data_IF_034981053989
#
_entry.id   IF_034981053989
#
_cell.length_a   1.000
_cell.length_b   1.000
_cell.length_c   1.000
_cell.angle_alpha   90.00
_cell.angle_beta   90.00
_cell.angle_gamma   90.00
#
_symmetry.space_group_name_H-M   'P 1'
#
loop_
_entity.id
_entity.type
_entity.pdbx_description
1 polymer ?
#
# COMPACT_ATOMS: atom_id res chain seq x y z
N UNK A 1 18.66 8.11 -13.26
CA UNK A 1 17.47 7.16 -13.09
C UNK A 1 16.42 7.32 -12.26
N UNK A 2 16.55 8.56 -11.41
CA UNK A 2 15.77 8.79 -10.26
C UNK A 2 14.72 9.68 -10.64
N UNK A 3 14.74 10.46 -11.16
CA UNK A 3 13.61 11.10 -11.92
C UNK A 3 11.98 9.93 -11.58
N UNK A 4 11.95 8.96 -12.43
CA UNK A 4 10.89 8.03 -12.03
C UNK A 4 10.59 7.61 -10.56
N UNK A 5 11.73 6.85 -10.04
CA UNK A 5 11.96 6.43 -8.56
C UNK A 5 11.05 7.67 -7.78
N UNK A 6 11.24 8.67 -8.15
CA UNK A 6 10.71 9.93 -7.33
C UNK A 6 9.00 10.30 -7.48
N UNK A 7 8.88 10.28 -8.80
CA UNK A 7 7.01 10.08 -9.26
C UNK A 7 6.46 8.92 -9.17
N UNK A 8 6.79 7.56 -8.78
CA UNK A 8 5.82 6.67 -8.33
C UNK A 8 5.86 6.77 -6.89
N UNK A 9 7.08 7.04 -5.98
CA UNK A 9 6.78 7.60 -4.48
C UNK A 9 6.03 8.34 -4.38
N UNK A 10 5.65 9.74 -5.20
CA UNK A 10 4.41 10.74 -5.06
C UNK A 10 3.34 10.51 -4.91
N UNK A 11 3.17 9.66 -6.37
CA UNK A 11 2.15 8.89 -6.57
C UNK A 11 1.37 8.21 -5.23
N UNK A 12 2.41 6.88 -5.06
CA UNK A 12 2.14 5.98 -3.30
C UNK A 12 1.80 7.18 -2.70
N UNK A 13 2.45 8.32 -2.21
CA UNK A 13 1.96 9.04 -0.70
C UNK A 13 0.52 9.51 -1.36
N UNK A 14 0.08 10.14 -2.57
CA UNK A 14 -1.17 11.09 -2.89
C UNK A 14 -2.42 10.04 -2.07
N UNK A 15 -1.99 8.36 -3.13
CA UNK A 15 -2.76 7.82 -2.64
C UNK A 15 -2.82 7.36 -1.20
N UNK A 16 -2.08 7.21 -0.33
CA UNK A 16 -2.00 6.99 1.11
C UNK A 16 -2.92 7.99 2.13
N UNK A 17 -2.51 9.79 1.26
CA UNK A 17 -3.12 10.56 2.04
C UNK A 17 -4.26 10.78 1.71
N UNK A 18 -5.60 9.99 0.55
CA UNK A 18 -6.47 9.75 0.93
C UNK A 18 -7.31 8.94 1.27
N UNK A 19 -6.31 8.20 2.41
CA UNK A 19 -7.17 7.14 3.51
C UNK A 19 -6.28 7.33 5.13
N UNK A 20 -5.51 8.16 4.60
CA UNK A 20 -5.18 9.35 5.73
C UNK A 20 -6.38 10.13 6.21
N UNK A 21 -6.78 9.83 8.03
CA UNK A 21 -7.60 11.14 8.66
C UNK A 21 -6.27 12.20 8.85
N UNK A 22 -6.77 13.33 8.87
CA UNK A 22 -5.57 14.46 9.12
C UNK A 22 -4.92 14.35 10.44
N UNK A 23 -4.87 13.42 11.56
CA UNK A 23 -4.03 12.77 12.68
C UNK A 23 -2.69 12.30 12.14
N UNK A 24 -2.60 11.16 11.26
CA UNK A 24 -1.67 10.41 11.18
C UNK A 24 -1.04 10.17 10.09
N UNK A 25 0.41 10.56 9.49
CA UNK A 25 1.55 10.75 8.65
C UNK A 25 1.28 9.43 8.11
N UNK A 26 0.40 8.55 7.28
CA UNK A 26 1.09 7.39 7.15
C UNK A 26 1.86 7.02 5.72
N UNK A 27 2.14 8.48 5.17
CA UNK A 27 3.01 8.30 3.77
C UNK A 27 4.13 8.63 4.04
N UNK A 28 4.62 9.28 5.04
CA UNK A 28 6.12 8.92 5.42
C UNK A 28 6.38 7.98 6.39
N UNK A 29 5.58 6.62 6.37
CA UNK A 29 5.85 5.59 6.54
C UNK A 29 5.84 4.42 4.93
N UNK A 30 5.69 5.11 4.08
CA UNK A 30 6.19 4.74 2.96
C UNK A 30 7.88 4.53 3.02
N UNK A 31 8.39 3.21 2.65
CA UNK A 31 10.14 2.86 2.51
C UNK A 31 10.13 2.64 1.00
N UNK A 32 9.46 1.78 0.70
CA UNK A 32 9.96 1.41 -1.12
C UNK A 32 8.63 1.28 -2.05
N UNK A 33 8.51 2.04 -3.32
CA UNK A 33 7.64 1.46 -3.97
C UNK A 33 8.39 1.18 -5.31
N UNK A 34 7.96 -0.57 -5.90
CA UNK A 34 8.45 -0.88 -6.74
C UNK A 34 7.55 -1.13 -7.92
N UNK A 35 7.82 -1.17 -9.27
CA UNK A 35 6.82 -1.47 -10.28
C UNK A 35 6.83 -3.09 -10.85
N UNK A 36 5.90 -3.98 -10.09
CA UNK A 36 5.86 -5.17 -10.54
C UNK A 36 6.05 -5.75 -11.89
N UNK A 37 7.46 -6.35 -12.61
CA UNK A 37 7.21 -6.47 -13.83
C UNK A 37 6.32 -7.51 -14.34
N UNK A 38 6.17 -8.45 -13.29
CA UNK A 38 5.14 -9.97 -13.57
C UNK A 38 3.98 -10.36 -13.96
N UNK A 39 3.12 -8.80 -13.11
CA UNK A 39 1.56 -8.96 -13.27
C UNK A 39 1.24 -7.80 -13.71
N UNK A 40 0.05 -8.10 -15.04
CA UNK A 40 -0.16 -6.97 -15.75
C UNK A 40 -1.84 -7.63 -15.28
N UNK A 41 -2.82 -6.66 -14.65
CA UNK A 41 -4.40 -6.36 -14.44
C UNK A 41 -4.45 -5.65 -15.19
N UNK A 42 -5.58 -5.45 -16.16
CA UNK A 42 -6.00 -4.88 -17.01
C UNK A 42 -4.83 -3.82 -17.58
N UNK A 43 -4.14 -4.49 -18.26
CA UNK A 43 -2.85 -3.87 -19.16
C UNK A 43 -2.09 -2.74 -18.43
N UNK A 44 -1.80 -3.27 -17.13
CA UNK A 44 -1.03 -2.24 -16.44
C UNK A 44 -0.61 -2.54 -15.06
N UNK A 45 0.92 -2.23 -15.17
CA UNK A 45 1.49 -2.92 -14.02
C UNK A 45 1.31 -1.83 -12.58
N UNK A 46 1.02 -3.41 -12.06
CA UNK A 46 0.67 -2.77 -10.56
C UNK A 46 1.98 -2.45 -9.51
N UNK A 47 2.06 -1.21 -8.81
CA UNK A 47 2.92 -0.88 -7.96
C UNK A 47 2.65 -1.47 -6.28
N UNK A 48 4.02 -2.43 -5.83
CA UNK A 48 3.69 -2.90 -4.87
C UNK A 48 4.43 -1.79 -3.59
N UNK A 49 3.71 -1.76 -3.17
CA UNK A 49 4.60 -0.57 -1.59
C UNK A 49 5.20 -1.33 -0.58
N UNK A 50 6.42 -0.95 -0.02
CA UNK A 50 6.75 -0.98 1.25
C UNK A 50 6.61 0.03 2.49
N UNK A 51 6.07 -0.57 3.32
CA UNK A 51 6.25 0.21 4.29
C UNK A 51 6.88 -0.18 6.03
N UNK A 52 7.54 0.96 6.42
CA UNK A 52 8.19 0.82 7.88
C UNK A 52 6.97 -0.03 8.61
N UNK A 53 6.21 0.84 9.06
CA UNK A 53 5.10 0.02 10.04
C UNK A 53 4.35 -0.80 9.66
N UNK A 54 4.25 -1.70 10.36
CA UNK A 54 3.13 -2.79 9.81
C UNK A 54 1.85 -2.29 10.48
N UNK A 55 1.56 -0.91 11.90
CA UNK A 55 0.21 -0.61 11.76
C UNK A 55 -0.05 -0.04 11.04
N UNK A 56 0.56 0.83 9.92
CA UNK A 56 0.43 1.93 8.89
C UNK A 56 -0.29 0.60 7.85
N UNK A 57 0.24 -0.40 7.42
CA UNK A 57 -0.70 -1.15 6.57
C UNK A 57 -1.85 -1.83 7.20
N UNK A 58 -2.26 -2.10 8.35
CA UNK A 58 -3.08 -2.30 8.89
C UNK A 58 -4.20 -1.32 8.92
N UNK A 59 -3.96 -0.08 8.99
CA UNK A 59 -4.75 1.12 9.39
C UNK A 59 -5.33 1.41 7.55
N UNK A 60 -4.28 1.46 6.92
CA UNK A 60 -4.54 1.61 5.36
C UNK A 60 -5.74 0.03 4.78
N UNK A 61 -5.47 -1.12 4.90
CA UNK A 61 -6.36 -1.98 4.79
C UNK A 61 -7.50 -1.99 5.40
N UNK A 62 -7.62 -1.77 6.75
CA UNK A 62 -8.79 -1.53 7.41
C UNK A 62 -9.66 -0.65 7.07
N UNK A 63 -9.01 0.91 6.22
CA UNK A 63 -9.57 1.47 5.74
C UNK A 63 -9.61 1.89 3.73
N UNK A 64 -9.30 0.92 3.37
CA UNK A 64 -9.34 0.08 2.00
C UNK A 64 -10.87 0.38 1.29
N UNK A 65 -11.43 0.36 2.03
CA UNK A 65 -13.26 0.64 2.07
C UNK A 65 -13.58 2.62 1.13
N UNK A 66 -12.79 3.12 1.80
CA UNK A 66 -12.42 4.64 1.39
C UNK A 66 -11.65 4.68 0.54
N UNK A 67 -11.07 3.85 -0.42
CA UNK A 67 -9.78 3.76 -1.60
C UNK A 67 -10.87 3.14 -3.03
N UNK A 68 -11.87 2.38 -2.23
CA UNK A 68 -12.80 1.59 -3.60
C UNK A 68 -13.33 2.86 -3.95
N UNK A 69 -13.65 3.80 -4.48
CA UNK A 69 -14.25 4.74 -4.61
C UNK A 69 -13.40 6.08 -5.26
N UNK A 70 -12.00 5.83 -5.53
CA UNK A 70 -11.44 6.34 -6.30
C UNK A 70 -11.01 5.59 -7.74
N UNK A 71 -11.17 5.80 -8.80
CA UNK A 71 -11.00 5.16 -9.92
C UNK A 71 -9.11 4.97 -10.67
N UNK A 72 -8.53 6.16 -9.95
CA UNK A 72 -6.95 5.97 -10.22
C UNK A 72 -6.37 5.10 -9.53
N UNK A 73 -6.94 4.48 -8.43
CA UNK A 73 -6.28 3.63 -7.72
C UNK A 73 -6.30 1.93 -7.76
N UNK A 74 -7.04 1.99 -8.77
CA UNK A 74 -7.20 0.31 -9.01
C UNK A 74 -5.65 -0.46 -9.50
N UNK A 75 -4.29 0.14 -9.48
CA UNK A 75 -3.37 -0.07 -9.57
C UNK A 75 -2.26 -0.18 -8.25
N UNK A 76 -2.67 0.06 -7.13
CA UNK A 76 -1.66 0.03 -6.20
C UNK A 76 -2.01 -1.30 -4.99
N UNK A 77 -0.81 -1.85 -5.19
CA UNK A 77 -1.00 -3.69 -4.30
C UNK A 77 -0.29 -3.27 -2.95
N UNK A 78 -1.11 -2.81 -2.41
CA UNK A 78 -0.58 -2.94 -1.06
C UNK A 78 -0.37 -4.24 -0.19
N UNK A 79 0.78 -4.94 0.08
CA UNK A 79 0.55 -5.81 0.78
C UNK A 79 1.31 -5.84 1.90
N UNK A 80 1.04 -6.75 3.10
CA UNK A 80 1.77 -6.92 4.06
C UNK A 80 2.80 -7.86 4.06
N UNK A 81 3.71 -7.21 4.46
CA UNK A 81 5.08 -8.68 4.99
C UNK A 81 4.72 -8.87 5.85
N UNK A 82 4.33 -10.16 5.87
CA UNK A 82 4.17 -11.10 7.62
C UNK A 82 5.09 -12.14 7.64
N UNK A 83 5.78 -11.78 8.41
CA UNK A 83 6.44 -13.24 9.38
C UNK A 83 5.49 -14.39 9.56
N UNK A 84 6.12 -15.53 9.63
CA UNK A 84 5.48 -17.10 10.05
C UNK A 84 4.42 -16.72 11.34
N UNK A 85 5.35 -16.50 12.64
CA UNK A 85 4.02 -15.92 13.43
C UNK A 85 3.28 -15.06 13.45
N UNK A 86 3.30 -13.96 12.67
CA UNK A 86 1.90 -13.05 12.69
C UNK A 86 0.88 -13.74 11.51
N UNK A 87 1.53 -14.45 10.26
CA UNK A 87 0.26 -15.02 9.68
C UNK A 87 -0.46 -16.27 10.65
N UNK A 88 -0.10 -16.63 11.54
CA UNK A 88 -0.25 -17.46 12.66
C UNK A 88 -1.43 -16.62 13.14
N UNK A 89 -0.65 -15.50 13.78
CA UNK A 89 -2.14 -14.74 14.57
C UNK A 89 -3.37 -14.22 13.80
N UNK A 90 -2.82 -14.06 12.73
CA UNK A 90 -3.95 -13.27 11.41
C UNK A 90 -5.31 -14.34 11.39
N UNK A 91 -4.69 -15.75 11.08
CA UNK A 91 -5.49 -17.08 11.21
C UNK A 91 -6.20 -16.88 12.35
N UNK A 92 -6.18 -17.31 13.61
CA UNK A 92 -6.65 -17.29 15.03
C UNK A 92 -7.86 -15.80 14.83
N UNK A 93 -7.26 -14.87 14.44
CA UNK A 93 -8.09 -13.56 14.63
C UNK A 93 -9.49 -13.93 13.21
N UNK A 94 -9.14 -14.69 12.48
CA UNK A 94 -10.01 -14.74 11.96
C UNK A 94 -11.24 -15.72 11.73
N UNK A 95 -11.08 -16.45 12.92
CA UNK A 95 -11.52 -17.88 13.45
C UNK A 95 -12.66 -17.44 14.45
#
# INVERSE_FOLDING_TARGET
>A
MDLLRNVERELAKTVIKQVQDSVQELDQEVEEVIRLQRYSELGRRPRKMRMRSQVAVKEIMARKGKLANDYEHMDIWIKRDMNLEEREKEKVLRN
#
